data_IF_255138704512
#
_entry.id   IF_255138704512
#
_cell.length_a   1.000
_cell.length_b   1.000
_cell.length_c   1.000
_cell.angle_alpha   90.00
_cell.angle_beta   90.00
_cell.angle_gamma   90.00
#
_symmetry.space_group_name_H-M   'P 1'
#
loop_
_entity.id
_entity.type
_entity.pdbx_description
1 polymer ?
#
# COMPACT_ATOMS: atom_id res chain seq x y z
N UNK A 1 -28.69 -15.55 -5.28
CA UNK A 1 -27.66 -15.88 -6.25
C UNK A 1 -27.55 -16.94 -7.35
N UNK A 2 -27.47 -16.97 -8.51
CA UNK A 2 -27.16 -17.87 -9.41
C UNK A 2 -25.87 -18.98 -8.99
N UNK A 3 -25.69 -20.33 -9.29
CA UNK A 3 -24.16 -21.30 -9.26
C UNK A 3 -23.31 -20.21 -9.86
N UNK A 4 -23.74 -20.17 -11.50
CA UNK A 4 -22.38 -19.12 -11.87
C UNK A 4 -21.74 -18.26 -10.99
N UNK A 5 -22.75 -17.36 -10.64
CA UNK A 5 -22.80 -16.26 -9.72
C UNK A 5 -21.38 -16.59 -8.22
N UNK A 6 -22.30 -17.65 -7.80
CA UNK A 6 -21.08 -18.22 -6.58
C UNK A 6 -20.12 -18.72 -7.11
N UNK A 7 -19.64 -19.35 -8.41
CA UNK A 7 -18.82 -19.92 -8.89
C UNK A 7 -17.49 -19.10 -8.89
N UNK A 8 -18.11 -18.16 -9.45
CA UNK A 8 -17.20 -16.66 -9.94
C UNK A 8 -16.58 -16.29 -8.78
N UNK A 9 -17.71 -15.72 -8.12
CA UNK A 9 -17.21 -14.90 -6.83
C UNK A 9 -16.18 -15.89 -6.06
N UNK A 10 -16.52 -17.13 -5.60
CA UNK A 10 -15.87 -18.21 -4.90
C UNK A 10 -14.21 -17.93 -5.66
N UNK A 11 -14.05 -18.39 -6.41
CA UNK A 11 -12.54 -18.26 -7.67
C UNK A 11 -12.23 -16.82 -7.24
N UNK A 12 -12.55 -15.84 -7.73
CA UNK A 12 -11.64 -15.10 -7.01
C UNK A 12 -11.71 -14.90 -5.39
N UNK A 13 -12.30 -15.10 -4.49
CA UNK A 13 -11.91 -14.69 -3.11
C UNK A 13 -11.03 -15.97 -2.86
N UNK A 14 -10.59 -16.75 -3.53
CA UNK A 14 -9.58 -18.67 -3.42
C UNK A 14 -8.33 -17.54 -4.20
N UNK A 15 -8.65 -16.75 -5.44
CA UNK A 15 -7.16 -16.06 -4.99
C UNK A 15 -6.51 -15.10 -4.58
N UNK A 16 -7.89 -14.25 -4.07
CA UNK A 16 -6.73 -13.01 -3.01
C UNK A 16 -6.42 -14.05 -1.77
N UNK A 17 -7.00 -14.44 -1.45
CA UNK A 17 -6.90 -15.34 -0.29
C UNK A 17 -5.67 -16.28 -0.37
N UNK A 18 -5.35 -17.00 -1.69
CA UNK A 18 -4.37 -17.75 -1.65
C UNK A 18 -3.02 -17.01 -1.86
N UNK A 19 -3.03 -15.69 -2.52
CA UNK A 19 -2.17 -14.29 -2.84
C UNK A 19 -1.51 -13.80 -1.62
N UNK A 20 -2.75 -13.65 -0.63
CA UNK A 20 -2.39 -13.55 0.80
C UNK A 20 -1.54 -14.00 1.09
N UNK A 21 -2.06 -14.96 2.26
CA UNK A 21 -1.13 -16.26 2.36
C UNK A 21 0.20 -16.29 1.60
N UNK A 22 0.17 -16.34 0.51
CA UNK A 22 1.74 -16.87 -0.32
C UNK A 22 2.67 -15.18 -0.04
N UNK A 23 2.13 -14.14 -0.08
CA UNK A 23 3.14 -12.89 0.79
C UNK A 23 3.13 -12.85 2.40
N UNK A 24 2.10 -13.36 2.81
CA UNK A 24 2.71 -13.20 4.38
C UNK A 24 3.60 -14.43 4.83
N UNK A 25 3.25 -15.94 4.21
CA UNK A 25 4.21 -17.22 4.29
C UNK A 25 5.52 -16.61 3.55
N UNK A 26 5.44 -15.85 2.33
CA UNK A 26 7.06 -15.03 2.45
C UNK A 26 7.20 -14.51 3.14
N UNK A 27 6.50 -13.05 4.00
CA UNK A 27 7.37 -12.57 4.79
C UNK A 27 7.82 -13.10 6.23
N UNK A 28 7.11 -14.07 6.81
CA UNK A 28 7.15 -14.34 8.19
C UNK A 28 7.82 -15.96 7.89
N UNK A 29 8.35 -16.13 6.88
CA UNK A 29 9.22 -17.95 6.69
C UNK A 29 8.59 -18.89 7.14
N UNK A 30 7.07 -18.67 7.29
CA UNK A 30 6.16 -19.92 7.84
C UNK A 30 5.27 -20.70 6.25
N UNK A 31 5.21 -21.99 7.08
CA UNK A 31 4.19 -22.38 6.08
C UNK A 31 3.22 -21.92 5.76
N UNK A 32 2.24 -22.07 4.06
CA UNK A 32 0.91 -21.31 4.51
C UNK A 32 -0.38 -21.86 4.77
N UNK A 33 -0.27 -23.60 5.65
CA UNK A 33 -0.82 -24.09 6.27
C UNK A 33 -0.52 -23.69 7.46
N UNK A 34 0.30 -23.53 7.99
CA UNK A 34 0.21 -22.79 10.00
C UNK A 34 -0.34 -21.51 9.71
N UNK A 35 -0.21 -20.94 8.62
CA UNK A 35 -0.97 -19.20 8.62
C UNK A 35 -2.29 -19.50 8.39
N UNK A 36 -3.03 -20.21 7.79
CA UNK A 36 -4.20 -20.45 7.73
C UNK A 36 -4.74 -21.20 8.74
N UNK A 37 -4.07 -22.33 9.68
CA UNK A 37 -4.52 -23.16 10.96
C UNK A 37 -4.31 -21.83 11.76
N UNK A 38 -3.94 -21.20 12.07
CA UNK A 38 -3.65 -19.72 12.73
C UNK A 38 -4.76 -18.81 12.64
N UNK A 39 -5.66 -18.52 11.42
CA UNK A 39 -6.58 -17.63 10.87
C UNK A 39 -7.73 -19.06 11.82
N UNK A 40 -7.71 -19.76 11.03
CA UNK A 40 -9.13 -20.63 11.68
C UNK A 40 -8.99 -20.78 13.03
N UNK A 41 -7.91 -21.00 13.35
CA UNK A 41 -8.90 -20.96 15.32
C UNK A 41 -8.63 -19.79 16.17
N UNK A 42 -8.50 -18.92 15.37
CA UNK A 42 -8.77 -17.17 15.58
C UNK A 42 -7.02 -16.83 16.59
N UNK A 43 -6.97 -15.47 16.27
CA UNK A 43 -6.02 -14.96 16.65
C UNK A 43 -6.25 -14.29 17.66
N UNK A 44 -6.58 -14.66 19.21
CA UNK A 44 -6.98 -13.81 20.22
C UNK A 44 -6.11 -14.03 21.54
N UNK A 45 -4.76 -14.27 21.46
CA UNK A 45 -3.22 -14.36 22.30
C UNK A 45 -2.58 -13.80 21.77
N UNK A 46 -1.74 -12.69 22.23
CA UNK A 46 -1.16 -11.78 21.55
C UNK A 46 0.75 -12.70 22.09
N UNK A 47 0.35 -14.00 23.36
CA UNK A 47 1.46 -14.76 23.30
C UNK A 47 1.91 -16.02 22.33
N UNK A 48 0.61 -16.29 22.12
CA UNK A 48 0.46 -17.66 20.89
C UNK A 48 0.63 -16.77 19.60
N UNK A 49 0.86 -15.62 19.14
CA UNK A 49 1.55 -14.65 18.14
C UNK A 49 2.62 -14.38 18.29
N UNK A 50 3.42 -14.78 19.55
CA UNK A 50 4.79 -14.35 19.69
C UNK A 50 5.51 -16.39 19.34
N UNK A 51 5.02 -16.50 19.74
CA UNK A 51 5.39 -18.37 20.10
C UNK A 51 5.13 -18.71 18.51
N UNK A 52 4.14 -18.26 17.87
CA UNK A 52 4.35 -18.76 16.54
C UNK A 52 4.98 -17.73 15.58
N UNK A 53 5.55 -16.66 16.13
CA UNK A 53 6.33 -15.82 15.46
C UNK A 53 5.44 -15.09 14.54
N UNK A 54 4.29 -14.50 14.59
CA UNK A 54 3.92 -13.60 13.52
C UNK A 54 4.11 -12.51 13.86
N UNK A 55 4.56 -12.48 15.59
CA UNK A 55 5.04 -11.02 16.31
C UNK A 55 6.34 -11.29 16.61
N UNK A 56 7.50 -10.37 16.54
CA UNK A 56 8.58 -10.45 16.98
C UNK A 56 8.86 -10.32 18.59
N UNK A 57 8.53 -9.68 19.34
CA UNK A 57 8.19 -8.98 20.45
C UNK A 57 7.00 -8.54 21.18
N UNK A 58 6.78 -8.70 22.50
CA UNK A 58 5.72 -7.89 23.10
C UNK A 58 6.57 -7.30 24.31
N UNK A 59 6.80 -5.73 24.06
CA UNK A 59 7.36 -4.76 24.52
C UNK A 59 6.70 -3.77 24.85
N UNK A 60 6.97 -2.92 25.78
CA UNK A 60 5.87 -1.87 25.90
C UNK A 60 6.34 -0.60 25.26
N UNK A 61 5.81 0.23 25.03
CA UNK A 61 6.08 1.66 23.91
C UNK A 61 7.51 2.36 24.70
N UNK A 62 8.06 2.65 25.66
CA UNK A 62 9.14 3.55 25.99
C UNK A 62 10.13 2.21 26.13
N UNK A 63 10.20 1.27 26.26
CA UNK A 63 11.05 0.01 26.07
C UNK A 63 11.73 0.05 24.09
N UNK A 64 10.18 -0.11 23.48
CA UNK A 64 10.66 0.28 22.28
C UNK A 64 11.53 1.10 21.69
N UNK A 65 10.85 2.74 22.23
CA UNK A 65 11.48 4.04 22.18
C UNK A 65 12.58 3.74 22.50
N UNK A 66 13.02 3.23 23.43
CA UNK A 66 14.53 3.06 24.12
C UNK A 66 15.67 2.36 23.50
N UNK A 67 15.00 1.18 22.80
CA UNK A 67 15.65 0.38 21.96
C UNK A 67 16.18 0.80 20.82
N UNK A 68 15.55 1.79 20.12
CA UNK A 68 15.33 2.52 19.11
C UNK A 68 16.50 3.35 19.19
N UNK A 69 16.44 4.30 20.07
CA UNK A 69 17.34 5.27 20.51
C UNK A 69 18.74 4.79 20.63
N UNK A 70 18.88 3.93 21.55
CA UNK A 70 20.49 2.75 21.29
C UNK A 70 20.98 2.02 19.87
N UNK A 71 19.89 2.13 19.33
CA UNK A 71 20.24 1.39 17.79
C UNK A 71 20.67 2.47 16.99
N UNK A 72 20.18 3.90 17.17
CA UNK A 72 20.65 5.24 16.35
C UNK A 72 21.61 5.92 17.20
N UNK A 73 21.96 4.82 18.25
CA UNK A 73 23.30 6.33 19.05
C UNK A 73 22.80 7.47 19.78
N UNK A 74 21.51 7.64 19.26
CA UNK A 74 20.75 9.11 20.36
C UNK A 74 20.95 8.30 21.95
N UNK A 75 21.15 9.51 22.29
CA UNK A 75 20.94 9.99 24.24
C UNK A 75 19.54 9.65 24.42
N UNK A 76 19.51 9.13 25.62
CA UNK A 76 18.33 8.48 26.28
C UNK A 76 17.46 9.58 26.78
N UNK A 77 18.03 10.63 27.11
CA UNK A 77 17.67 11.89 27.43
C UNK A 77 17.13 12.44 26.48
N UNK A 78 17.25 12.88 25.33
CA UNK A 78 17.11 12.77 23.78
C UNK A 78 15.71 12.98 23.18
N UNK A 79 15.10 13.14 22.83
CA UNK A 79 13.38 12.73 21.86
C UNK A 79 14.38 12.16 20.62
N UNK A 80 13.54 11.27 19.85
CA UNK A 80 13.79 10.41 18.87
C UNK A 80 13.55 11.07 17.86
N UNK A 81 14.91 11.22 16.36
CA UNK A 81 14.56 12.30 15.43
C UNK A 81 13.82 11.11 14.63
N UNK A 82 12.55 11.51 14.94
CA UNK A 82 11.18 11.26 13.90
C UNK A 82 10.92 12.17 13.15
N UNK A 83 10.37 11.46 11.76
CA UNK A 83 10.59 12.52 10.91
C UNK A 83 8.99 12.21 9.92
N UNK A 84 7.54 13.01 10.38
CA UNK A 84 6.73 12.74 9.56
C UNK A 84 6.26 12.11 8.29
N UNK A 85 5.64 11.54 7.76
CA UNK A 85 5.80 10.47 6.30
C UNK A 85 5.25 11.71 5.53
N UNK A 86 4.24 13.06 5.85
CA UNK A 86 3.82 13.69 4.76
C UNK A 86 5.07 15.17 5.27
N UNK A 87 5.19 15.49 6.26
CA UNK A 87 6.79 16.12 5.61
C UNK A 87 8.04 15.61 5.07
N UNK A 88 8.31 14.34 5.16
CA UNK A 88 8.83 13.67 4.27
C UNK A 88 8.76 13.81 2.85
N UNK A 89 7.41 13.05 2.50
CA UNK A 89 7.02 12.71 0.96
C UNK A 89 6.65 14.59 0.59
N UNK A 90 6.58 15.29 0.79
CA UNK A 90 6.75 16.78 0.16
C UNK A 90 8.01 17.28 -0.04
N UNK A 91 9.50 17.21 -0.09
CA UNK A 91 10.52 17.34 -0.10
C UNK A 91 10.90 17.25 -1.39
N UNK A 92 11.08 17.71 -2.13
CA UNK A 92 11.12 18.03 -3.70
C UNK A 92 12.24 17.31 -4.05
N UNK A 93 12.26 16.80 -5.53
CA UNK A 93 13.14 15.45 -5.78
C UNK A 93 14.28 16.12 -5.99
N UNK A 94 14.81 17.43 -6.95
CA UNK A 94 15.84 17.98 -6.98
C UNK A 94 16.51 18.53 -5.34
N UNK A 95 15.75 18.71 -4.45
CA UNK A 95 16.84 19.12 -3.25
C UNK A 95 17.81 17.78 -2.46
N UNK A 96 17.21 16.98 -3.23
CA UNK A 96 18.67 15.56 -2.63
C UNK A 96 18.95 14.93 -3.97
N UNK A 97 19.76 15.92 -5.14
CA UNK A 97 19.91 15.40 -6.42
C UNK A 97 19.42 14.71 -7.11
N UNK A 98 18.10 14.07 -6.95
CA UNK A 98 17.38 13.65 -8.11
C UNK A 98 16.79 14.64 -8.95
N UNK A 99 17.46 15.34 -9.86
CA UNK A 99 17.61 15.76 -10.99
C UNK A 99 16.41 15.25 -12.16
N UNK A 100 15.48 15.62 -12.55
CA UNK A 100 14.81 15.26 -13.74
C UNK A 100 15.60 14.92 -15.18
N UNK A 101 15.47 13.60 -15.87
CA UNK A 101 15.51 12.97 -16.80
C UNK A 101 15.01 13.80 -17.74
N UNK A 102 16.21 13.75 -19.16
CA UNK A 102 15.36 14.55 -20.71
C UNK A 102 14.56 13.89 -20.67
N UNK A 103 14.17 12.74 -20.38
CA UNK A 103 12.95 12.01 -21.10
C UNK A 103 11.81 11.66 -19.61
N UNK A 104 10.54 11.58 -20.06
CA UNK A 104 9.91 11.73 -19.33
C UNK A 104 8.09 10.69 -19.81
N UNK A 105 8.31 9.88 -18.45
CA UNK A 105 6.81 9.17 -18.40
C UNK A 105 5.91 9.40 -18.26
N UNK A 106 5.01 9.82 -18.76
CA UNK A 106 3.75 10.34 -18.07
C UNK A 106 2.88 8.75 -17.50
N UNK A 107 2.39 9.10 -15.72
CA UNK A 107 1.63 8.41 -15.60
C UNK A 107 -0.03 8.76 -15.47
N UNK A 108 -0.67 8.36 -16.07
CA UNK A 108 -2.16 8.64 -15.62
C UNK A 108 -3.04 7.83 -15.12
N UNK A 109 -3.26 8.04 -13.98
CA UNK A 109 -3.87 7.21 -12.69
C UNK A 109 -5.59 7.21 -13.15
N UNK A 110 -5.85 5.79 -13.50
CA UNK A 110 -7.65 5.63 -13.67
C UNK A 110 -7.87 5.25 -11.93
N UNK A 111 -8.98 5.48 -11.64
CA UNK A 111 -9.31 4.92 -10.19
C UNK A 111 -10.80 5.24 -9.65
N UNK A 112 -11.46 4.76 -9.42
CA UNK A 112 -13.28 4.51 -9.21
C UNK A 112 -13.90 4.68 -10.14
N UNK A 113 -15.37 4.33 -9.81
CA UNK A 113 -16.59 4.15 -10.84
C UNK A 113 -16.25 5.16 -12.03
N UNK A 114 -16.66 4.87 -13.25
CA UNK A 114 -16.67 5.28 -14.61
C UNK A 114 -17.94 6.34 -14.69
N UNK A 115 -17.68 7.65 -15.06
CA UNK A 115 -18.99 8.33 -15.59
C UNK A 115 -18.98 9.16 -16.94
N UNK A 116 -19.70 8.87 -17.70
CA UNK A 116 -19.70 9.63 -18.53
C UNK A 116 -19.33 11.07 -18.79
N UNK A 117 -20.39 11.42 -17.90
CA UNK A 117 -20.66 13.01 -17.46
C UNK A 117 -20.37 13.59 -16.08
N UNK A 118 -19.71 14.62 -15.49
CA UNK A 118 -19.50 15.18 -14.46
C UNK A 118 -20.93 15.33 -13.84
N UNK A 119 -20.99 14.63 -13.25
CA UNK A 119 -22.23 14.73 -12.35
C UNK A 119 -22.09 16.33 -11.31
N UNK A 120 -23.03 17.43 -11.30
CA UNK A 120 -23.47 18.24 -10.93
C UNK A 120 -23.58 18.29 -9.20
N UNK A 121 -24.30 16.94 -8.97
CA UNK A 121 -24.76 16.30 -7.54
C UNK A 121 -23.88 15.28 -7.26
N UNK A 122 -22.38 15.23 -7.54
CA UNK A 122 -21.60 14.41 -6.85
C UNK A 122 -20.77 15.11 -6.22
N UNK A 123 -20.99 14.95 -4.82
CA UNK A 123 -20.06 15.38 -3.54
C UNK A 123 -18.51 14.75 -4.01
N UNK A 124 -17.80 15.26 -4.28
CA UNK A 124 -16.08 14.82 -4.53
C UNK A 124 -15.76 13.24 -4.76
N UNK A 125 -16.46 12.52 -5.74
CA UNK A 125 -16.90 11.55 -5.36
C UNK A 125 -15.52 11.29 -7.05
N UNK A 126 -14.07 10.38 -6.15
CA UNK A 126 -13.03 10.26 -7.18
C UNK A 126 -13.18 9.20 -7.72
N UNK A 127 -14.03 9.64 -9.18
CA UNK A 127 -14.72 8.81 -10.09
C UNK A 127 -13.60 8.94 -11.66
N UNK A 128 -13.78 8.53 -12.36
CA UNK A 128 -12.98 8.49 -14.00
C UNK A 128 -14.26 9.16 -14.84
N UNK A 129 -14.32 10.53 -14.93
CA UNK A 129 -14.83 11.11 -15.90
C UNK A 129 -14.40 11.05 -17.49
N UNK A 130 -14.73 10.08 -17.83
CA UNK A 130 -14.25 9.69 -19.96
C UNK A 130 -13.39 10.60 -20.23
N UNK A 131 -14.77 12.20 -20.55
CA UNK A 131 -14.28 13.47 -21.36
C UNK A 131 -12.75 14.14 -20.64
N UNK A 132 -13.03 13.97 -19.29
CA UNK A 132 -11.76 14.55 -18.93
C UNK A 132 -10.38 13.84 -18.89
N UNK A 133 -10.69 12.46 -18.85
CA UNK A 133 -9.76 11.01 -19.19
C UNK A 133 -9.07 11.24 -20.74
N UNK A 134 -9.92 10.94 -21.58
CA UNK A 134 -9.33 11.36 -23.09
C UNK A 134 -9.03 12.69 -23.22
N UNK A 135 -9.45 13.70 -22.47
CA UNK A 135 -8.73 14.93 -23.11
C UNK A 135 -7.13 14.81 -21.82
N UNK A 136 -6.83 14.49 -20.74
CA UNK A 136 -5.74 14.35 -20.41
C UNK A 136 -4.79 13.07 -21.03
N UNK A 137 -5.40 12.31 -21.88
CA UNK A 137 -4.65 11.02 -22.82
C UNK A 137 -4.03 11.93 -23.97
N UNK A 138 -5.09 13.01 -24.66
CA UNK A 138 -5.01 13.69 -25.61
C UNK A 138 -3.05 15.07 -25.69
N UNK A 139 -3.70 15.14 -24.36
CA UNK A 139 -2.73 16.40 -23.83
C UNK A 139 -1.46 15.80 -23.56
N UNK A 140 -1.37 14.24 -23.22
CA UNK A 140 -0.11 13.82 -22.93
C UNK A 140 0.50 13.30 -24.50
N UNK A 141 -0.32 13.14 -25.57
CA UNK A 141 0.10 12.88 -26.69
C UNK A 141 0.66 14.04 -27.26
N UNK A 142 -0.02 15.11 -27.18
CA UNK A 142 0.53 15.99 -27.68
C UNK A 142 1.97 16.72 -27.30
N UNK A 143 2.29 15.90 -26.24
CA UNK A 143 3.61 16.74 -25.92
C UNK A 143 4.71 15.76 -26.63
N UNK A 144 5.54 16.65 -27.40
CA UNK A 144 7.23 15.48 -27.89
C UNK A 144 8.15 15.25 -27.15
N UNK A 145 8.07 15.43 -25.88
CA UNK A 145 9.21 15.13 -24.80
C UNK A 145 8.64 14.28 -23.89
N UNK A 146 7.21 13.47 -24.39
CA UNK A 146 6.91 12.44 -23.41
C UNK A 146 7.31 10.78 -24.54
N UNK A 147 7.78 9.81 -23.90
CA UNK A 147 7.97 8.79 -24.75
C UNK A 147 7.20 7.71 -24.25
N UNK A 148 5.71 7.69 -25.86
CA UNK A 148 4.67 6.87 -25.54
C UNK A 148 4.91 5.37 -25.78
N UNK A 149 5.24 4.79 -24.93
CA UNK A 149 5.29 3.30 -25.09
C UNK A 149 3.29 2.63 -25.26
#
# INVERSE_FOLDING_TARGET
>A
MSEENCEMLTALLDNIYTNWLDKVSSAKGKSKEDIEKLINEGVYRVDKLKEEGLISNIIYDDEIITMLKERLGVKLDKDLPMVDYRKYSRVRKWTVGISGGRELIAIIRASGSISRVESQLSVSSSGITAEKFIEKIRTVRGKPDLISY
#
